data_IF_749900232311
#
_entry.id   IF_749900232311
#
_cell.length_a   1.000
_cell.length_b   1.000
_cell.length_c   1.000
_cell.angle_alpha   90.00
_cell.angle_beta   90.00
_cell.angle_gamma   90.00
#
_symmetry.space_group_name_H-M   'P 1'
#
loop_
_entity.id
_entity.type
_entity.pdbx_description
1 polymer ?
#
# COMPACT_ATOMS: atom_id res chain seq x y z
N UNK A 1 -8.65 -7.36 -24.47
CA UNK A 1 -6.87 -7.09 -23.56
C UNK A 1 -5.91 -7.40 -24.69
N UNK A 2 -5.62 -9.00 -24.99
CA UNK A 2 -4.88 -9.02 -25.70
C UNK A 2 -4.71 -8.78 -27.80
N UNK A 3 -5.75 -8.33 -28.11
CA UNK A 3 -5.82 -7.60 -29.43
C UNK A 3 -5.35 -6.17 -29.24
N UNK A 4 -5.32 -5.98 -28.02
CA UNK A 4 -4.99 -4.13 -27.74
C UNK A 4 -3.34 -4.07 -27.55
N UNK A 5 -2.54 -5.11 -27.61
CA UNK A 5 -1.69 -4.91 -27.32
C UNK A 5 -0.91 -4.72 -26.11
N UNK A 6 -1.42 -5.75 -25.07
CA UNK A 6 -0.80 -5.41 -23.74
C UNK A 6 0.10 -6.68 -23.43
N UNK A 7 1.60 -5.73 -23.30
CA UNK A 7 2.59 -6.85 -22.77
C UNK A 7 2.33 -7.78 -21.57
N UNK A 8 1.35 -7.28 -20.73
CA UNK A 8 1.55 -8.65 -19.76
C UNK A 8 -0.39 -8.26 -19.03
N UNK A 9 -0.77 -9.14 -18.39
CA UNK A 9 -2.09 -9.26 -17.71
C UNK A 9 -2.19 -9.58 -16.31
N UNK A 10 -2.13 -8.44 -15.52
CA UNK A 10 -2.78 -8.62 -14.15
C UNK A 10 -4.04 -9.03 -14.21
N UNK A 11 -3.96 -10.16 -13.02
CA UNK A 11 -5.35 -10.86 -12.57
C UNK A 11 -5.39 -10.55 -10.79
N UNK A 12 -6.28 -9.36 -10.57
CA UNK A 12 -6.42 -9.42 -9.37
C UNK A 12 -7.55 -10.77 -9.15
N UNK A 13 -7.25 -11.97 -8.44
CA UNK A 13 -8.39 -12.82 -8.22
C UNK A 13 -9.47 -12.58 -7.35
N UNK A 14 -10.48 -11.50 -7.77
CA UNK A 14 -11.87 -11.68 -7.06
C UNK A 14 -12.69 -11.10 -8.35
N UNK A 15 -14.10 -11.25 -7.91
CA UNK A 15 -15.52 -10.56 -8.74
C UNK A 15 -14.96 -9.31 -8.78
N UNK A 16 -15.57 -8.59 -9.34
CA UNK A 16 -16.19 -6.61 -9.33
C UNK A 16 -16.81 -6.56 -7.81
N UNK A 17 -17.67 -8.02 -7.59
CA UNK A 17 -18.87 -7.32 -7.14
C UNK A 17 -18.24 -8.14 -5.74
N UNK A 18 -16.74 -8.43 -5.10
CA UNK A 18 -16.40 -9.13 -3.64
C UNK A 18 -16.07 -7.57 -3.31
N UNK A 19 -15.08 -6.98 -4.21
CA UNK A 19 -14.67 -5.57 -3.57
C UNK A 19 -13.46 -6.31 -2.75
N UNK A 20 -13.19 -5.65 -1.82
CA UNK A 20 -11.56 -6.32 -0.91
C UNK A 20 -12.10 -7.04 0.08
N UNK A 21 -13.12 -8.01 0.10
CA UNK A 21 -13.51 -9.15 0.80
C UNK A 21 -12.52 -10.34 0.40
N UNK A 22 -12.55 -10.93 1.48
CA UNK A 22 -11.81 -12.56 1.18
C UNK A 22 -12.79 -13.26 0.89
N UNK A 23 -12.62 -14.64 0.26
CA UNK A 23 -11.38 -15.03 0.20
C UNK A 23 -10.46 -14.18 -1.48
N UNK A 24 -9.59 -14.27 -1.51
CA UNK A 24 -9.20 -14.34 -3.22
C UNK A 24 -8.90 -15.73 -4.03
N UNK A 25 -9.54 -16.14 -5.15
CA UNK A 25 -9.79 -17.14 -5.90
C UNK A 25 -8.70 -17.66 -6.73
N UNK A 26 -7.90 -17.91 -6.50
CA UNK A 26 -6.47 -17.98 -7.20
C UNK A 26 -6.43 -19.43 -8.17
N UNK A 27 -7.06 -20.44 -7.85
CA UNK A 27 -7.19 -21.48 -8.73
C UNK A 27 -8.10 -21.19 -9.75
N UNK A 28 -8.92 -19.81 -10.04
CA UNK A 28 -9.43 -19.96 -11.20
C UNK A 28 -8.46 -19.22 -12.24
N UNK A 29 -7.13 -18.43 -12.09
CA UNK A 29 -6.28 -18.04 -13.12
C UNK A 29 -5.90 -18.93 -13.77
N UNK A 30 -5.70 -19.74 -13.54
CA UNK A 30 -5.07 -21.20 -14.49
C UNK A 30 -5.73 -21.02 -15.80
N UNK A 31 -7.17 -21.03 -15.75
CA UNK A 31 -8.09 -21.38 -16.69
C UNK A 31 -7.58 -19.95 -17.62
N UNK A 32 -7.47 -18.87 -16.89
CA UNK A 32 -7.55 -17.42 -18.08
C UNK A 32 -5.58 -17.55 -18.42
N UNK A 33 -4.78 -18.13 -17.95
CA UNK A 33 -3.54 -18.07 -18.26
C UNK A 33 -3.13 -19.03 -19.94
N UNK A 34 -4.14 -20.29 -19.69
CA UNK A 34 -4.15 -21.21 -20.86
C UNK A 34 -5.06 -20.32 -21.81
N UNK A 35 -6.03 -19.50 -21.69
CA UNK A 35 -6.48 -18.80 -22.98
C UNK A 35 -6.17 -17.69 -23.27
N UNK A 36 -4.75 -17.46 -22.70
CA UNK A 36 -4.01 -15.82 -23.17
C UNK A 36 -2.46 -16.36 -23.71
N UNK A 37 -2.16 -15.37 -24.66
CA UNK A 37 -0.33 -16.43 -24.60
C UNK A 37 0.82 -15.04 -24.33
N UNK A 38 -0.15 -13.96 -23.49
CA UNK A 38 1.06 -13.43 -22.44
C UNK A 38 1.22 -13.57 -20.87
N UNK A 39 2.16 -13.10 -20.71
CA UNK A 39 2.68 -13.32 -19.32
C UNK A 39 1.36 -13.09 -18.42
N UNK A 40 0.47 -13.89 -17.28
CA UNK A 40 0.28 -13.18 -16.57
C UNK A 40 0.38 -13.51 -14.97
N UNK A 41 0.03 -12.26 -14.58
CA UNK A 41 0.45 -11.75 -13.08
C UNK A 41 -0.76 -12.22 -12.21
N UNK A 42 -0.48 -12.77 -11.16
CA UNK A 42 -1.31 -13.05 -10.51
C UNK A 42 -0.87 -11.86 -9.11
N UNK A 43 -2.75 -11.81 -8.37
CA UNK A 43 -2.57 -10.53 -7.56
C UNK A 43 -4.16 -10.57 -6.41
N UNK A 44 -3.73 -10.19 -5.67
CA UNK A 44 -4.68 -10.07 -4.16
C UNK A 44 -4.64 -10.73 -3.19
N UNK A 45 -4.62 -10.63 -2.06
CA UNK A 45 -4.61 -11.64 -1.02
C UNK A 45 -3.38 -12.05 -0.42
N UNK A 46 -1.90 -11.67 -0.91
CA UNK A 46 -0.98 -11.86 -0.90
C UNK A 46 -0.50 -10.75 0.52
N UNK A 47 -0.39 -11.59 1.83
CA UNK A 47 0.03 -11.13 3.17
C UNK A 47 1.37 -11.31 3.66
N UNK A 48 1.58 -12.31 3.10
CA UNK A 48 2.79 -13.19 3.72
C UNK A 48 3.41 -13.68 3.10
N UNK A 49 4.81 -14.29 3.16
CA UNK A 49 5.68 -14.99 2.21
C UNK A 49 4.44 -16.32 2.00
N UNK A 50 4.37 -16.86 2.93
CA UNK A 50 3.36 -18.29 2.83
C UNK A 50 1.87 -18.06 1.62
N UNK A 51 1.32 -16.69 1.90
CA UNK A 51 0.05 -17.11 0.54
C UNK A 51 0.69 -16.15 -0.45
N UNK A 52 2.56 -16.03 -0.82
CA UNK A 52 2.63 -15.99 -2.11
C UNK A 52 3.22 -17.02 -2.75
N UNK A 53 3.72 -17.78 -1.75
CA UNK A 53 3.97 -19.41 -2.17
C UNK A 53 2.93 -20.32 -3.01
N UNK A 54 1.74 -20.23 -1.67
CA UNK A 54 -0.04 -20.43 -1.88
C UNK A 54 -0.38 -20.01 -3.35
N UNK A 55 -0.48 -18.57 -3.46
CA UNK A 55 -0.47 -17.95 -4.95
C UNK A 55 -0.03 -18.16 -5.96
N UNK A 56 1.16 -18.91 -5.73
CA UNK A 56 1.90 -19.40 -7.19
C UNK A 56 1.45 -20.83 -7.39
N UNK A 57 1.46 -21.54 -6.38
CA UNK A 57 0.96 -23.11 -6.53
C UNK A 57 -0.66 -22.98 -6.84
N UNK A 58 -1.54 -22.06 -6.71
CA UNK A 58 -2.49 -22.16 -6.99
C UNK A 58 -2.77 -21.80 -8.43
N UNK A 59 -2.45 -20.32 -8.86
CA UNK A 59 -2.53 -19.93 -9.98
C UNK A 59 -1.74 -20.56 -10.98
N UNK A 60 -0.30 -21.06 -10.70
CA UNK A 60 0.58 -21.61 -11.89
C UNK A 60 1.14 -20.33 -11.93
N UNK A 61 1.08 -18.85 -12.02
CA UNK A 61 2.25 -17.87 -11.96
C UNK A 61 3.25 -17.50 -11.21
N UNK A 62 4.27 -17.37 -11.94
CA UNK A 62 5.76 -16.95 -11.20
C UNK A 62 5.47 -15.77 -10.79
N UNK A 63 4.96 -14.44 -11.69
CA UNK A 63 5.22 -13.19 -11.12
C UNK A 63 3.52 -13.15 -10.38
N UNK A 64 4.34 -12.02 -9.09
CA UNK A 64 2.79 -11.75 -8.14
C UNK A 64 3.19 -10.36 -8.14
N UNK A 65 1.82 -9.50 -8.20
CA UNK A 65 1.82 -8.34 -8.41
C UNK A 65 1.08 -8.48 -5.93
N UNK A 66 1.92 -7.40 -5.64
CA UNK A 66 1.49 -7.17 -3.99
C UNK A 66 0.42 -5.67 -4.48
N UNK A 67 -0.09 -5.75 -3.41
CA UNK A 67 -1.40 -4.99 -3.01
C UNK A 67 -1.26 -4.23 -1.49
N UNK A 68 -2.51 -4.96 -0.95
CA UNK A 68 -2.10 -3.98 0.68
C UNK A 68 -1.43 -4.24 1.47
N UNK A 69 -0.89 -5.91 1.23
CA UNK A 69 0.33 -6.77 1.95
C UNK A 69 1.34 -6.03 1.94
N UNK A 70 1.83 -5.39 1.31
CA UNK A 70 3.57 -4.22 1.11
C UNK A 70 3.00 -3.32 1.58
N UNK A 71 2.14 -2.50 1.77
CA UNK A 71 1.42 -1.53 2.51
C UNK A 71 1.36 -1.62 3.90
N UNK A 72 1.03 -2.99 4.66
CA UNK A 72 0.86 -2.65 5.85
C UNK A 72 2.28 -4.02 6.31
N UNK A 73 2.97 -4.34 5.37
CA UNK A 73 4.65 -4.62 5.84
C UNK A 73 5.37 -4.22 4.43
N UNK A 74 6.39 -2.78 4.91
CA UNK A 74 6.37 -2.84 3.75
C UNK A 74 7.86 -4.07 3.45
N UNK A 75 8.28 -4.50 4.37
CA UNK A 75 9.11 -5.61 3.94
C UNK A 75 8.72 -6.72 3.24
N UNK A 76 7.50 -6.82 2.73
CA UNK A 76 7.15 -8.36 2.49
C UNK A 76 7.90 -8.90 1.11
N UNK A 77 7.88 -7.74 0.05
CA UNK A 77 8.85 -8.33 -1.47
C UNK A 77 10.36 -8.72 -0.80
N UNK A 78 10.58 -8.39 -0.06
CA UNK A 78 12.59 -9.13 0.75
C UNK A 78 12.34 -10.05 0.81
N UNK A 79 11.04 -10.34 1.98
CA UNK A 79 11.08 -11.98 2.64
C UNK A 79 10.50 -12.82 1.54
N UNK A 80 9.73 -12.32 0.35
CA UNK A 80 9.38 -13.01 -0.65
C UNK A 80 10.19 -13.39 -1.32
N UNK A 81 11.29 -12.77 -2.05
CA UNK A 81 12.82 -13.16 -2.40
C UNK A 81 13.50 -13.25 -1.70
N UNK A 82 13.76 -13.25 -0.49
CA UNK A 82 14.37 -14.16 0.45
C UNK A 82 14.13 -15.80 0.62
N UNK A 83 12.90 -15.69 0.41
CA UNK A 83 12.33 -17.47 0.06
C UNK A 83 12.85 -17.72 -0.86
N UNK A 84 12.59 -17.13 -1.89
CA UNK A 84 13.16 -17.50 -3.60
C UNK A 84 14.22 -18.11 -3.48
N UNK A 85 15.32 -16.97 -2.76
CA UNK A 85 16.59 -17.67 -3.63
C UNK A 85 17.15 -18.50 -2.07
N UNK A 86 16.19 -19.09 -1.18
CA UNK A 86 16.82 -19.82 -0.44
C UNK A 86 17.28 -19.45 0.96
N UNK A 87 17.84 -17.95 1.37
CA UNK A 87 18.26 -17.41 2.41
C UNK A 87 17.69 -17.47 3.34
N UNK A 88 18.37 -17.87 4.80
CA UNK A 88 17.79 -17.65 6.05
C UNK A 88 17.80 -16.85 6.81
N UNK A 89 18.28 -15.63 6.70
CA UNK A 89 18.12 -14.57 6.89
C UNK A 89 17.40 -12.88 6.36
N UNK A 90 16.15 -12.43 6.35
CA UNK A 90 15.16 -12.04 5.32
C UNK A 90 15.14 -10.79 5.77
N UNK A 91 16.46 -9.65 5.35
CA UNK A 91 16.00 -8.31 5.42
C UNK A 91 14.50 -7.92 6.15
N UNK A 92 14.63 -7.37 7.02
CA UNK A 92 13.34 -6.75 8.35
C UNK A 92 13.25 -5.35 8.17
N UNK A 93 12.64 -4.68 7.89
CA UNK A 93 11.98 -3.61 8.02
C UNK A 93 11.54 -3.27 9.38
N UNK A 94 12.21 -2.40 10.23
CA UNK A 94 11.97 -2.10 11.94
C UNK A 94 11.04 -0.62 11.85
N UNK A 95 10.26 -0.60 12.93
CA UNK A 95 9.60 0.36 12.85
C UNK A 95 10.26 1.84 12.74
N UNK A 96 11.42 2.03 13.42
CA UNK A 96 12.38 3.34 13.39
C UNK A 96 13.00 3.17 11.44
N UNK A 97 12.66 2.62 11.13
CA UNK A 97 13.22 2.38 9.29
C UNK A 97 11.65 3.35 8.31
N UNK A 98 10.80 3.21 9.19
CA UNK A 98 9.50 3.61 8.27
C UNK A 98 9.59 5.62 8.91
N UNK A 99 10.16 6.19 9.82
CA UNK A 99 9.73 7.02 10.60
C UNK A 99 10.12 8.52 8.57
N UNK A 100 11.18 8.14 8.26
CA UNK A 100 11.64 9.26 7.02
C UNK A 100 10.60 9.01 6.10
N UNK A 101 10.01 7.39 5.81
CA UNK A 101 8.80 7.35 4.77
C UNK A 101 8.11 8.16 5.33
N UNK A 102 7.52 8.24 6.77
CA UNK A 102 6.14 8.59 7.22
C UNK A 102 6.21 10.34 6.88
N UNK A 103 7.28 11.00 7.61
CA UNK A 103 7.36 12.38 6.84
C UNK A 103 7.36 12.28 5.67
N UNK A 104 8.03 11.70 4.73
CA UNK A 104 8.26 11.78 2.98
C UNK A 104 6.57 11.49 2.87
N UNK A 105 6.03 10.46 3.10
CA UNK A 105 4.87 10.86 2.53
C UNK A 105 3.38 11.64 2.94
N UNK A 106 3.50 12.00 4.91
CA UNK A 106 2.93 13.40 4.89
C UNK A 106 3.39 14.57 4.17
N UNK A 107 4.39 15.02 3.48
CA UNK A 107 4.90 16.08 2.68
C UNK A 107 4.21 15.98 1.30
N UNK A 108 4.32 14.57 0.86
CA UNK A 108 3.20 14.54 -0.32
C UNK A 108 1.90 14.77 -0.20
N UNK A 109 1.41 13.85 0.63
CA UNK A 109 -0.09 14.49 0.80
C UNK A 109 -0.61 15.94 1.75
N UNK A 110 0.48 16.87 2.19
CA UNK A 110 0.55 17.96 2.34
C UNK A 110 0.96 19.24 0.84
N UNK A 111 1.58 18.23 -0.05
CA UNK A 111 1.45 19.13 -0.96
C UNK A 111 0.05 18.47 -2.29
N UNK A 112 -0.53 17.48 -2.26
CA UNK A 112 -1.23 17.17 -3.57
C UNK A 112 -2.24 17.25 -3.17
N UNK A 113 -2.76 16.75 -1.39
CA UNK A 113 -4.45 17.42 -1.06
C UNK A 113 -4.90 18.26 -1.02
N UNK A 114 -6.33 18.55 -0.70
CA UNK A 114 -6.78 19.55 -0.01
C UNK A 114 -6.93 19.31 1.45
N UNK A 115 -6.52 20.41 2.39
CA UNK A 115 -6.65 20.14 3.97
C UNK A 115 -7.75 18.76 4.67
N UNK A 116 -8.67 19.02 4.20
CA UNK A 116 -10.14 17.61 4.34
C UNK A 116 -9.61 16.55 4.31
N UNK A 117 -8.91 15.97 3.56
CA UNK A 117 -8.54 14.61 2.55
C UNK A 117 -6.85 14.77 3.53
N UNK A 118 -6.42 15.21 3.74
CA UNK A 118 -4.89 15.16 4.47
C UNK A 118 -4.92 13.84 5.75
N UNK A 119 -5.29 14.74 6.66
CA UNK A 119 -5.25 13.23 7.71
C UNK A 119 -5.78 12.08 8.10
N UNK A 120 -6.77 11.73 6.87
CA UNK A 120 -7.14 10.29 6.50
C UNK A 120 -6.28 9.51 6.06
N UNK A 121 -5.65 9.84 5.12
CA UNK A 121 -4.53 9.55 3.84
C UNK A 121 -3.62 8.83 5.19
N UNK A 122 -3.07 9.14 6.34
CA UNK A 122 -1.96 9.16 7.28
C UNK A 122 -2.31 8.42 8.11
N UNK A 123 -3.75 8.46 8.52
CA UNK A 123 -4.73 7.70 9.35
C UNK A 123 -4.68 6.23 8.64
N UNK A 124 -4.94 6.32 7.56
CA UNK A 124 -5.49 4.95 6.58
C UNK A 124 -3.75 4.15 6.67
N UNK A 125 -3.21 4.82 6.37
CA UNK A 125 -1.66 3.99 6.06
C UNK A 125 -1.55 3.33 7.91
N UNK A 126 -1.33 4.49 8.92
CA UNK A 126 -1.11 3.44 10.04
C UNK A 126 -2.04 2.78 10.32
N UNK A 127 -3.62 2.37 9.91
CA UNK A 127 -4.21 1.63 10.22
C UNK A 127 -3.82 0.02 9.41
N UNK A 128 -3.24 0.01 8.10
CA UNK A 128 -2.93 -1.05 7.79
C UNK A 128 -1.76 -1.62 8.78
N UNK A 129 -0.67 -1.04 8.46
CA UNK A 129 0.75 -0.93 9.37
C UNK A 129 0.49 -1.62 10.74
N UNK A 130 -0.74 -1.64 11.42
CA UNK A 130 -0.87 -2.20 12.66
C UNK A 130 -1.10 -3.98 12.52
N UNK A 131 -1.07 -4.17 11.56
CA UNK A 131 -0.79 -6.01 10.99
C UNK A 131 0.51 -6.50 11.41
N UNK A 132 1.43 -5.38 11.31
CA UNK A 132 2.52 -5.53 11.38
C UNK A 132 3.42 -5.45 12.67
N UNK A 133 3.59 -3.72 13.15
CA UNK A 133 3.87 -2.95 13.84
C UNK A 133 3.14 -2.68 14.93
N UNK A 134 3.31 -2.73 16.78
CA UNK A 134 3.07 -2.75 17.55
C UNK A 134 2.62 -1.46 17.55
N UNK A 135 3.83 -0.76 17.79
CA UNK A 135 4.18 0.58 17.35
C UNK A 135 3.19 1.34 16.48
N UNK A 136 2.59 0.81 15.38
CA UNK A 136 1.29 1.40 14.53
C UNK A 136 -0.12 1.58 15.11
N UNK A 137 -0.12 0.59 16.06
CA UNK A 137 -1.35 0.70 17.42
C UNK A 137 -1.31 1.99 18.12
N UNK A 138 -0.07 2.20 18.85
CA UNK A 138 -0.01 3.33 19.70
C UNK A 138 0.11 4.78 18.86
N UNK A 139 0.64 4.89 17.59
CA UNK A 139 0.92 5.80 16.72
C UNK A 139 -0.86 5.86 16.16
N UNK A 140 -1.35 5.03 15.75
CA UNK A 140 -2.38 5.37 15.17
C UNK A 140 -3.93 5.81 16.39
N UNK A 141 -3.73 5.56 17.39
CA UNK A 141 -4.45 5.80 18.46
C UNK A 141 -4.66 7.39 19.39
N UNK A 142 -3.29 7.67 18.80
CA UNK A 142 -2.89 8.61 18.91
C UNK A 142 -3.49 10.16 18.47
N UNK A 143 -3.31 9.59 17.22
CA UNK A 143 -3.44 10.39 15.58
C UNK A 143 -4.86 10.38 15.20
N UNK A 144 -5.98 9.22 15.86
CA UNK A 144 -7.48 9.08 15.22
C UNK A 144 -8.18 10.38 15.49
N UNK A 145 -7.75 11.13 16.47
CA UNK A 145 -9.05 12.43 16.74
C UNK A 145 -8.24 13.55 16.13
N UNK A 146 -6.99 13.86 15.61
CA UNK A 146 -6.59 14.67 14.74
C UNK A 146 -6.95 15.10 13.57
N UNK A 147 -7.63 16.16 13.26
CA UNK A 147 -8.14 16.29 12.20
C UNK A 147 -7.44 17.65 11.02
N UNK A 148 -6.53 18.39 11.80
CA UNK A 148 -5.78 19.20 10.91
C UNK A 148 -4.21 18.75 10.64
N UNK A 149 -3.79 19.45 9.68
CA UNK A 149 -2.41 19.19 8.99
C UNK A 149 -1.49 19.40 10.65
N UNK A 150 -2.10 20.68 10.91
CA UNK A 150 -0.75 21.05 12.47
C UNK A 150 -0.69 20.19 13.21
N UNK A 151 -1.83 19.65 13.80
CA UNK A 151 -1.80 18.72 14.62
C UNK A 151 -0.94 17.68 14.17
N UNK A 152 -1.00 17.20 12.99
CA UNK A 152 -0.46 15.84 12.44
C UNK A 152 1.15 16.25 12.57
N UNK A 153 1.75 17.29 11.86
CA UNK A 153 2.59 17.77 11.93
C UNK A 153 3.62 17.74 13.25
N UNK A 154 2.91 18.30 13.90
CA UNK A 154 3.33 18.84 15.68
C UNK A 154 3.49 16.95 16.05
N UNK A 155 2.57 16.35 16.07
CA UNK A 155 2.95 14.68 16.46
C UNK A 155 3.86 14.53 15.74
N UNK A 156 4.30 14.00 14.20
CA UNK A 156 5.10 13.50 13.72
C UNK A 156 6.52 14.08 14.15
N UNK A 157 6.35 15.38 14.40
CA UNK A 157 8.01 15.97 14.82
C UNK A 157 8.22 15.54 16.13
N UNK A 158 7.67 15.30 16.97
CA UNK A 158 8.02 14.57 18.32
C UNK A 158 7.95 13.23 17.88
N UNK A 159 7.88 12.01 16.96
CA UNK A 159 8.60 10.97 16.38
C UNK A 159 9.78 10.46 16.26
N UNK A 160 10.31 11.45 15.11
CA UNK A 160 11.29 11.88 14.04
C UNK A 160 12.23 13.22 14.24
N UNK A 161 12.17 14.11 14.89
CA UNK A 161 12.64 15.80 15.16
C UNK A 161 11.90 16.62 14.16
N UNK A 162 12.32 17.63 13.72
CA UNK A 162 12.00 18.45 13.19
C UNK A 162 12.33 18.64 11.11
N UNK A 163 11.14 18.55 11.00
CA UNK A 163 11.00 18.83 9.25
C UNK A 163 9.93 19.81 9.17
N UNK A 164 9.91 20.30 7.85
CA UNK A 164 8.91 21.62 6.88
C UNK A 164 8.21 20.71 6.19
N UNK A 165 6.98 21.16 6.20
CA UNK A 165 5.55 21.02 5.75
C UNK A 165 5.18 22.43 5.35
N UNK A 166 5.58 22.89 3.78
CA UNK A 166 4.84 24.19 3.51
C UNK A 166 3.24 24.18 3.87
N UNK A 167 2.92 25.26 3.99
CA UNK A 167 1.47 25.92 4.51
C UNK A 167 1.27 25.98 2.95
N UNK A 168 0.25 24.84 2.49
CA UNK A 168 -0.36 25.32 1.22
C UNK A 168 -1.13 26.29 1.61
N UNK A 169 -1.04 27.48 0.72
CA UNK A 169 -2.00 28.61 0.60
C UNK A 169 -3.37 28.05 0.01
N UNK A 170 -4.43 28.31 0.39
CA UNK A 170 -5.53 27.62 0.14
C UNK A 170 -5.39 28.67 -1.43
N UNK A 171 -5.39 27.78 -2.69
CA UNK A 171 -5.60 28.98 -4.05
C UNK A 171 -7.08 28.78 -3.81
N UNK A 172 -7.48 30.34 -4.11
CA UNK A 172 -8.49 30.93 -3.94
C UNK A 172 -8.87 30.90 -5.05
N UNK A 173 -10.24 30.12 -5.49
CA UNK A 173 -10.26 29.53 -6.74
C UNK A 173 -11.39 30.83 -7.16
N UNK A 174 -10.54 32.00 -7.84
CA UNK A 174 -11.37 33.00 -7.71
C UNK A 174 -12.70 32.66 -8.49
N UNK A 175 -13.99 32.56 -8.21
CA UNK A 175 -15.20 32.73 -8.85
C UNK A 175 -15.77 33.32 -9.32
N UNK A 176 -15.06 34.92 -9.31
CA UNK A 176 -15.71 36.05 -10.06
C UNK A 176 -15.42 35.88 -11.59
N UNK A 177 -14.57 35.23 -11.90
CA UNK A 177 -13.86 34.75 -13.05
C UNK A 177 -15.06 34.00 -14.39
N UNK A 178 -16.41 33.06 -13.58
CA UNK A 178 -16.85 32.40 -14.48
C UNK A 178 -18.29 32.76 -14.66
N UNK A 179 -18.70 34.00 -15.32
CA UNK A 179 -19.79 34.79 -15.38
C UNK A 179 -19.74 35.60 -16.66
#
# INVERSE_FOLDING_TARGET
MQGAGSSELVVHARTKADGYRPPAYWERIPSIRDAVKIPVIANGEIWTVQDALRCRRESGCDDLMLGRGIVADPGLAWAIRAEDEGATDARRIEWQDLHPHLIRFWQMVCADLTPGQRAGRLKQWLNLLRRRYPEAEAAFQHVRTMRNQREISAWLQTQVGPFDVSESTPQEVDWQLAH
#
